data_IF_723943792912
#
_entry.id   IF_723943792912
#
_cell.length_a   1.000
_cell.length_b   1.000
_cell.length_c   1.000
_cell.angle_alpha   90.00
_cell.angle_beta   90.00
_cell.angle_gamma   90.00
#
_symmetry.space_group_name_H-M   'P 1'
#
loop_
_entity.id
_entity.type
_entity.pdbx_description
1 polymer ?
#
# COMPACT_ATOMS: atom_id res chain seq x y z
N UNK A 1 -2.32 23.53 -25.40
CA UNK A 1 -2.35 22.58 -25.09
C UNK A 1 -1.12 22.35 -24.77
N UNK A 2 -0.49 22.46 -23.20
CA UNK A 2 0.72 21.68 -22.88
C UNK A 2 0.21 19.84 -22.72
N UNK A 3 0.89 18.94 -23.73
CA UNK A 3 0.66 17.69 -23.36
C UNK A 3 0.91 17.36 -22.19
N UNK A 4 0.03 16.90 -21.55
CA UNK A 4 -0.31 15.80 -20.29
C UNK A 4 0.49 15.05 -20.23
N UNK A 5 1.75 14.99 -19.66
CA UNK A 5 3.01 13.81 -19.46
C UNK A 5 2.66 12.89 -18.68
N UNK A 6 0.90 12.62 -17.73
CA UNK A 6 0.47 11.88 -17.16
C UNK A 6 -1.29 11.79 -17.52
N UNK A 7 -1.45 11.05 -17.67
CA UNK A 7 -2.72 10.64 -17.39
C UNK A 7 -3.31 9.51 -16.61
N UNK A 8 -4.10 10.70 -15.91
CA UNK A 8 -4.54 9.17 -14.56
C UNK A 8 -6.07 8.99 -14.40
N UNK A 9 -6.68 8.00 -14.29
CA UNK A 9 -7.89 7.74 -14.15
C UNK A 9 -8.36 7.13 -13.14
N UNK A 10 -9.14 6.90 -12.21
CA UNK A 10 -9.93 6.21 -11.43
C UNK A 10 -11.29 6.20 -11.40
N UNK A 11 -11.73 4.67 -10.98
CA UNK A 11 -12.81 3.88 -10.99
C UNK A 11 -13.24 2.92 -9.70
N UNK A 12 -14.97 3.17 -9.62
CA UNK A 12 -15.08 2.63 -8.20
C UNK A 12 -16.23 1.69 -8.55
N UNK A 13 -16.62 0.72 -7.78
CA UNK A 13 -17.68 -0.40 -8.18
C UNK A 13 -17.91 -0.50 -6.92
N UNK A 14 -19.03 -1.12 -6.71
CA UNK A 14 -19.62 -2.26 -5.43
C UNK A 14 -20.60 -3.31 -5.98
N UNK A 15 -20.99 -4.49 -5.79
CA UNK A 15 -21.99 -5.62 -5.97
C UNK A 15 -21.26 -6.50 -5.64
N UNK A 16 -22.53 -7.57 -5.66
CA UNK A 16 -22.49 -8.85 -5.20
C UNK A 16 -21.01 -9.84 -6.17
N UNK A 17 -20.85 -9.78 -6.95
CA UNK A 17 -20.35 -10.53 -7.69
C UNK A 17 -19.25 -9.70 -8.17
N UNK A 18 -17.82 -10.01 -7.83
CA UNK A 18 -16.80 -9.67 -7.53
C UNK A 18 -15.58 -9.38 -9.31
N UNK A 19 -16.21 -10.08 -10.15
CA UNK A 19 -15.67 -10.05 -11.67
C UNK A 19 -16.71 -8.78 -12.34
N UNK A 20 -17.84 -8.67 -11.98
CA UNK A 20 -18.57 -8.19 -13.08
C UNK A 20 -17.54 -6.28 -11.89
N UNK A 21 -17.17 -6.25 -10.42
CA UNK A 21 -17.02 -5.04 -9.84
C UNK A 21 -15.58 -4.58 -10.47
N UNK A 22 -14.85 -5.48 -10.82
CA UNK A 22 -13.52 -5.31 -11.27
C UNK A 22 -13.26 -5.05 -12.37
N UNK A 23 -14.10 -5.68 -13.29
CA UNK A 23 -14.89 -5.06 -14.49
C UNK A 23 -14.89 -3.40 -14.86
N UNK A 24 -15.91 -3.51 -13.83
CA UNK A 24 -16.77 -2.38 -13.94
C UNK A 24 -16.26 -1.10 -13.51
N UNK A 25 -15.15 -1.34 -12.31
CA UNK A 25 -14.56 -0.36 -11.83
C UNK A 25 -13.64 0.10 -12.96
N UNK A 26 -12.76 -0.65 -13.37
CA UNK A 26 -11.62 -0.94 -14.21
C UNK A 26 -12.71 -0.05 -15.71
N UNK A 27 -12.87 -0.51 -16.60
CA UNK A 27 -14.04 0.46 -17.62
C UNK A 27 -13.85 2.21 -17.09
N UNK A 28 -14.02 2.43 -15.98
CA UNK A 28 -14.59 3.52 -15.23
C UNK A 28 -13.29 4.42 -15.01
N UNK A 29 -12.32 3.91 -14.38
CA UNK A 29 -10.91 4.12 -14.56
C UNK A 29 -10.14 4.34 -15.52
N UNK A 30 -10.47 3.40 -16.99
CA UNK A 30 -9.87 3.69 -18.51
C UNK A 30 -10.12 4.88 -19.36
N UNK A 31 -11.43 5.39 -19.02
CA UNK A 31 -12.34 6.50 -19.44
C UNK A 31 -11.27 8.02 -19.82
N UNK A 32 -10.78 8.03 -18.49
CA UNK A 32 -9.93 9.54 -18.46
C UNK A 32 -8.22 9.07 -19.20
N UNK A 33 -7.73 7.91 -19.81
CA UNK A 33 -6.68 7.32 -20.81
C UNK A 33 -7.29 7.49 -22.11
N UNK A 34 -6.20 8.00 -22.69
CA UNK A 34 -6.36 8.50 -24.26
C UNK A 34 -5.36 8.18 -24.78
N UNK A 35 -4.53 8.79 -24.89
CA UNK A 35 -3.39 9.50 -25.56
C UNK A 35 -1.65 8.23 -25.21
N UNK A 36 -1.65 7.65 -23.80
CA UNK A 36 -0.68 7.26 -23.35
C UNK A 36 -1.20 5.52 -23.14
N UNK A 37 0.02 4.59 -23.17
CA UNK A 37 0.16 3.45 -22.79
C UNK A 37 -0.16 3.00 -21.28
N UNK A 38 -0.76 2.12 -20.62
CA UNK A 38 -0.72 2.41 -19.42
C UNK A 38 0.36 1.68 -18.64
N UNK A 39 0.87 2.46 -18.28
CA UNK A 39 2.17 2.01 -16.92
C UNK A 39 1.85 1.53 -15.59
N UNK A 40 0.61 1.94 -15.06
CA UNK A 40 -0.05 0.44 -14.01
C UNK A 40 -1.40 0.38 -13.99
N UNK A 41 -2.04 -0.51 -13.60
CA UNK A 41 -3.23 -0.39 -12.96
C UNK A 41 -3.53 -0.61 -11.42
N UNK A 42 -3.86 0.04 -10.53
CA UNK A 42 -3.39 -0.20 -8.85
C UNK A 42 -5.31 -0.63 -8.69
N UNK A 43 -5.37 -1.80 -7.39
CA UNK A 43 -6.48 -2.02 -7.59
C UNK A 43 -6.63 -2.33 -5.75
N UNK A 44 -7.79 -1.97 -5.04
CA UNK A 44 -7.64 -1.83 -3.61
C UNK A 44 -9.47 -1.91 -3.72
N UNK A 45 -9.03 -3.06 -3.07
CA UNK A 45 -10.47 -4.05 -2.84
C UNK A 45 -11.13 -4.42 -1.59
N UNK A 46 -12.21 -4.55 -0.76
CA UNK A 46 -12.47 -4.90 0.41
C UNK A 46 -12.25 -6.69 0.41
N UNK A 47 -11.35 -6.96 1.48
CA UNK A 47 -11.52 -8.47 1.55
C UNK A 47 -12.70 -9.38 1.56
N UNK A 48 -13.58 -8.95 1.24
CA UNK A 48 -15.06 -10.01 1.10
C UNK A 48 -15.31 -10.27 -0.52
N UNK A 49 -14.31 -9.67 -1.12
CA UNK A 49 -14.75 -10.49 -2.57
C UNK A 49 -13.69 -11.38 -2.66
N UNK A 50 -14.17 -11.98 -3.85
CA UNK A 50 -12.89 -13.77 -4.61
C UNK A 50 -12.47 -12.42 -5.23
N UNK A 51 -10.57 -12.32 -4.67
CA UNK A 51 -10.01 -11.56 -5.37
C UNK A 51 -9.77 -11.64 -6.69
N UNK A 52 -9.74 -13.30 -7.04
CA UNK A 52 -9.05 -14.28 -8.27
C UNK A 52 -10.18 -13.86 -9.07
N UNK A 53 -11.33 -13.39 -8.69
CA UNK A 53 -12.66 -13.00 -10.12
C UNK A 53 -12.17 -11.45 -10.17
N UNK A 54 -12.30 -10.80 -8.79
CA UNK A 54 -12.09 -9.45 -8.92
C UNK A 54 -11.00 -9.39 -10.23
N UNK A 55 -9.76 -9.93 -10.33
CA UNK A 55 -8.62 -9.99 -10.81
C UNK A 55 -8.93 -10.15 -12.55
N UNK A 56 -9.76 -10.91 -12.71
CA UNK A 56 -10.38 -11.28 -13.89
C UNK A 56 -11.07 -10.51 -14.25
N UNK A 57 -11.73 -10.03 -13.78
CA UNK A 57 -12.98 -8.73 -14.09
C UNK A 57 -12.02 -7.25 -14.47
N UNK A 58 -10.73 -7.33 -14.09
CA UNK A 58 -9.93 -6.37 -14.83
C UNK A 58 -9.17 -6.69 -15.38
N UNK A 59 -8.50 -7.48 -15.69
CA UNK A 59 -7.90 -7.96 -16.88
C UNK A 59 -8.41 -8.51 -17.96
N UNK A 60 -10.19 -8.60 -17.89
CA UNK A 60 -11.24 -8.94 -19.30
C UNK A 60 -10.98 -6.76 -19.72
N UNK A 61 -10.59 -6.35 -18.97
CA UNK A 61 -10.52 -4.81 -19.37
C UNK A 61 -9.24 -4.38 -20.14
N UNK A 62 -8.22 -4.66 -19.54
CA UNK A 62 -6.60 -3.90 -19.53
C UNK A 62 -5.99 -5.13 -20.28
N UNK A 63 -6.33 -6.25 -20.43
CA UNK A 63 -5.78 -7.29 -20.97
C UNK A 63 -4.36 -8.01 -19.66
N UNK A 64 -4.03 -9.38 -20.04
CA UNK A 64 -3.60 -9.94 -18.95
C UNK A 64 -2.00 -9.21 -18.97
N UNK A 65 -1.26 -8.71 -19.56
CA UNK A 65 0.08 -8.39 -20.00
C UNK A 65 0.16 -6.85 -19.39
N UNK A 66 -1.01 -6.12 -18.98
CA UNK A 66 -1.13 -4.86 -18.31
C UNK A 66 0.23 -4.71 -16.60
N UNK A 67 0.63 -3.79 -16.34
CA UNK A 67 1.10 -3.55 -15.14
C UNK A 67 0.01 -3.50 -14.35
N UNK A 68 -0.35 -4.54 -13.10
CA UNK A 68 -0.80 -3.84 -12.09
C UNK A 68 -0.18 -4.36 -10.72
N UNK A 69 -1.02 -3.89 -9.96
CA UNK A 69 -0.33 -4.07 -8.47
C UNK A 69 -1.92 -3.71 -8.07
N UNK A 70 -1.82 -4.10 -6.22
CA UNK A 70 -3.37 -3.77 -5.20
C UNK A 70 -2.97 -4.68 -4.23
N UNK A 71 -3.99 -4.63 -3.24
CA UNK A 71 -4.07 -4.90 -1.99
C UNK A 71 -5.46 -5.05 -1.54
N UNK A 72 -5.89 -5.44 -0.58
CA UNK A 72 -6.86 -5.70 0.44
C UNK A 72 -7.06 -4.49 1.10
N UNK A 73 -8.01 -4.15 1.38
CA UNK A 73 -8.06 -2.88 2.31
C UNK A 73 -9.54 -2.47 2.93
N UNK A 74 -9.77 -1.92 3.80
CA UNK A 74 -11.49 -2.25 5.10
C UNK A 74 -11.77 -1.42 4.83
N UNK A 75 -11.48 0.07 3.63
CA UNK A 75 -12.24 1.66 3.84
C UNK A 75 -11.68 2.09 2.32
N UNK A 76 -12.20 1.69 0.90
CA UNK A 76 -12.00 2.36 0.34
C UNK A 76 -12.68 3.57 -0.40
N UNK A 77 -11.85 4.66 -0.32
CA UNK A 77 -12.83 6.23 -0.20
C UNK A 77 -12.28 6.46 -1.06
N UNK A 78 -13.48 7.19 -2.16
CA UNK A 78 -12.82 8.11 -3.76
C UNK A 78 -13.72 9.30 -3.37
N UNK A 79 -13.21 10.25 -3.63
CA UNK A 79 -14.23 11.71 -4.04
C UNK A 79 -14.68 11.55 -2.66
N UNK A 80 -14.78 11.05 -1.22
CA UNK A 80 -15.34 11.35 -0.33
C UNK A 80 -16.40 10.14 -0.24
N UNK A 81 -16.57 9.15 -1.03
CA UNK A 81 -17.68 7.93 -0.90
C UNK A 81 -17.08 6.96 -0.60
N UNK A 82 -17.18 6.54 0.09
CA UNK A 82 -16.97 4.72 0.55
C UNK A 82 -17.66 4.23 -0.70
N UNK A 83 -16.36 3.20 -1.22
CA UNK A 83 -17.08 2.28 -1.98
C UNK A 83 -16.22 0.48 -1.61
N UNK A 84 -16.59 -0.47 -2.42
CA UNK A 84 -15.90 -1.80 -1.95
C UNK A 84 -14.65 -2.21 -3.05
N UNK A 85 -14.85 -1.58 -4.39
CA UNK A 85 -13.46 -1.44 -5.28
C UNK A 85 -13.05 -0.16 -5.40
N UNK A 86 -11.73 -0.14 -5.54
CA UNK A 86 -11.54 1.51 -6.07
C UNK A 86 -10.03 0.83 -7.32
N UNK A 87 -10.39 1.37 -8.47
CA UNK A 87 -9.08 1.10 -9.53
C UNK A 87 -8.77 2.55 -9.64
N UNK A 88 -7.37 2.49 -9.93
CA UNK A 88 -6.50 4.18 -10.55
C UNK A 88 -5.55 3.33 -11.79
N UNK A 89 -5.56 3.88 -12.68
CA UNK A 89 -5.05 4.05 -13.83
C UNK A 89 -3.88 4.69 -13.94
N UNK A 90 -3.10 4.86 -14.33
CA UNK A 90 -1.87 5.91 -14.78
C UNK A 90 -1.33 5.53 -15.97
N UNK A 91 -0.88 6.18 -16.96
CA UNK A 91 -0.41 6.12 -18.46
C UNK A 91 0.32 7.53 -18.75
N UNK A 92 1.79 6.91 -18.57
CA UNK A 92 2.92 7.67 -19.23
C UNK A 92 4.01 7.12 -19.60
N UNK A 93 4.64 7.68 -20.90
CA UNK A 93 5.59 7.09 -21.37
C UNK A 93 7.22 7.84 -20.62
N UNK A 94 6.69 8.15 -19.33
CA UNK A 94 7.85 8.94 -18.56
C UNK A 94 7.61 8.69 -17.43
N UNK A 95 6.89 6.80 -17.31
CA UNK A 95 6.86 6.09 -16.08
C UNK A 95 6.89 4.74 -16.42
N UNK A 96 7.85 4.42 -15.29
CA UNK A 96 7.74 2.62 -15.32
C UNK A 96 8.04 2.14 -14.45
N UNK A 97 7.14 0.89 -14.11
CA UNK A 97 7.00 0.00 -12.42
C UNK A 97 7.37 -0.93 -12.75
N UNK A 98 8.37 -1.23 -11.50
CA UNK A 98 8.90 -2.71 -11.36
C UNK A 98 8.09 -3.08 -10.17
N UNK A 99 7.95 -4.71 -10.07
CA UNK A 99 7.13 -5.71 -9.27
C UNK A 99 7.88 -6.74 -9.13
N UNK A 100 8.25 -6.68 -7.85
CA UNK A 100 8.78 -8.18 -6.83
C UNK A 100 7.54 -8.25 -5.59
N UNK A 101 7.31 -9.80 -5.48
CA UNK A 101 7.00 -10.34 -4.88
C UNK A 101 7.53 -11.35 -3.37
N UNK A 102 7.56 -11.24 -2.79
CA UNK A 102 8.36 -11.81 -1.22
C UNK A 102 7.55 -12.82 -0.98
N UNK A 103 7.35 -14.00 -0.70
CA UNK A 103 6.00 -14.62 -0.06
C UNK A 103 6.39 -15.76 1.51
N UNK A 104 5.57 -15.92 2.40
CA UNK A 104 5.83 -16.81 3.33
C UNK A 104 6.47 -15.15 4.62
N UNK A 105 5.71 -14.41 4.43
CA UNK A 105 5.97 -13.10 5.77
C UNK A 105 5.58 -13.41 6.98
N UNK A 106 4.84 -14.29 7.18
CA UNK A 106 4.45 -14.51 8.43
C UNK A 106 5.08 -15.47 9.04
N UNK A 107 6.44 -16.01 8.67
CA UNK A 107 6.85 -17.37 8.71
C UNK A 107 8.46 -17.68 9.41
N UNK A 108 8.87 -16.19 7.77
CA UNK A 108 10.41 -15.97 7.07
C UNK A 108 10.11 -14.63 6.52
N UNK A 109 10.13 -13.53 7.58
CA UNK A 109 10.10 -12.20 7.14
C UNK A 109 11.29 -11.57 6.14
N UNK A 110 12.16 -11.94 6.82
CA UNK A 110 13.83 -12.20 6.42
C UNK A 110 13.67 -12.55 4.95
N UNK A 111 13.56 -14.07 4.72
CA UNK A 111 13.65 -14.56 3.66
C UNK A 111 12.34 -13.95 2.31
N UNK A 112 11.34 -13.42 2.83
CA UNK A 112 9.93 -12.79 1.87
C UNK A 112 10.93 -11.57 1.46
N UNK A 113 11.65 -10.66 2.46
CA UNK A 113 12.41 -9.76 1.71
C UNK A 113 13.75 -9.47 0.93
N UNK A 114 14.34 -11.00 0.98
CA UNK A 114 15.40 -11.00 0.54
C UNK A 114 14.54 -11.65 -1.28
N UNK A 115 13.96 -12.72 -1.37
CA UNK A 115 13.18 -12.89 -2.52
C UNK A 115 12.54 -11.69 -3.34
N UNK A 116 12.07 -10.61 -2.75
CA UNK A 116 11.56 -9.51 -3.32
C UNK A 116 12.65 -8.75 -3.84
N UNK A 117 13.80 -8.78 -3.22
CA UNK A 117 14.84 -7.41 -3.21
C UNK A 117 16.01 -7.99 -4.59
N UNK A 118 15.90 -9.77 -4.39
CA UNK A 118 16.88 -10.38 -5.80
C UNK A 118 16.26 -10.41 -6.45
N UNK A 119 15.47 -10.24 -6.71
CA UNK A 119 14.11 -10.51 -8.12
C UNK A 119 14.60 -9.13 -9.05
N UNK A 120 15.31 -10.03 -10.49
CA UNK A 120 16.23 -9.24 -11.96
C UNK A 120 16.03 -7.82 -11.48
N UNK A 121 14.87 -7.03 -11.70
CA UNK A 121 14.26 -5.96 -12.24
C UNK A 121 14.06 -4.88 -10.66
N UNK A 122 14.51 -5.18 -9.62
CA UNK A 122 14.39 -4.97 -8.48
C UNK A 122 15.71 -4.69 -7.76
N UNK A 123 16.73 -6.09 -8.03
CA UNK A 123 17.56 -6.02 -7.18
C UNK A 123 18.55 -4.81 -7.94
N UNK A 124 18.64 -4.13 -8.57
CA UNK A 124 19.64 -2.86 -8.93
C UNK A 124 19.33 -1.88 -7.56
N UNK A 125 18.37 -1.56 -7.20
CA UNK A 125 17.72 -0.74 -6.11
C UNK A 125 18.33 -1.12 -4.47
N UNK A 126 18.45 -2.07 -4.34
CA UNK A 126 18.46 -2.47 -3.11
C UNK A 126 19.61 -3.51 -2.78
N UNK A 127 20.34 -4.10 -3.83
CA UNK A 127 21.41 -5.24 -3.57
C UNK A 127 22.55 -4.51 -4.62
N UNK A 128 22.52 -3.91 -5.43
CA UNK A 128 23.79 -3.32 -6.28
C UNK A 128 24.47 -2.62 -5.73
N UNK A 129 26.08 -3.01 -5.30
CA UNK A 129 26.77 -2.10 -4.47
C UNK A 129 26.90 -0.43 -5.38
N UNK A 130 26.57 0.18 -4.94
CA UNK A 130 26.89 1.76 -5.01
C UNK A 130 26.69 2.26 -6.45
N UNK A 131 25.92 3.32 -6.63
CA UNK A 131 26.26 4.08 -7.46
C UNK A 131 25.60 3.86 -9.33
N UNK A 132 25.91 2.69 -9.40
CA UNK A 132 25.55 2.83 -11.10
C UNK A 132 23.96 2.72 -11.09
N UNK A 133 22.91 2.40 -10.44
CA UNK A 133 21.69 2.76 -11.01
C UNK A 133 21.28 3.89 -10.76
N UNK A 134 21.99 5.06 -9.78
CA UNK A 134 21.48 5.96 -9.31
C UNK A 134 22.20 7.08 -10.25
N UNK A 135 23.22 6.53 -11.06
CA UNK A 135 23.95 7.75 -11.47
C UNK A 135 23.16 7.55 -13.04
N UNK A 136 22.72 6.30 -13.18
CA UNK A 136 22.11 5.97 -14.57
C UNK A 136 20.75 6.73 -14.53
N UNK A 137 19.79 6.69 -13.67
CA UNK A 137 18.39 7.55 -13.47
C UNK A 137 19.00 8.95 -13.40
N UNK A 138 20.11 9.62 -12.57
CA UNK A 138 20.05 10.87 -12.52
C UNK A 138 21.25 11.47 -14.32
N UNK A 139 21.62 11.07 -14.60
CA UNK A 139 22.05 11.09 -16.26
C UNK A 139 20.55 11.25 -17.27
N UNK A 140 19.75 10.19 -16.77
CA UNK A 140 18.58 10.60 -17.71
C UNK A 140 17.64 11.57 -17.15
N UNK A 141 17.57 12.28 -16.27
CA UNK A 141 16.99 12.92 -15.30
C UNK A 141 15.54 12.16 -14.55
N UNK A 142 16.09 11.60 -14.31
CA UNK A 142 14.94 9.96 -13.94
C UNK A 142 15.40 10.09 -12.38
N UNK A 143 13.73 9.79 -11.33
CA UNK A 143 14.05 9.39 -10.21
C UNK A 143 13.29 8.27 -10.28
N UNK A 144 13.84 7.20 -8.53
CA UNK A 144 12.61 6.58 -8.32
C UNK A 144 12.25 6.55 -6.96
N UNK A 145 11.10 6.31 -6.68
CA UNK A 145 10.61 5.93 -5.39
C UNK A 145 10.09 4.33 -5.62
N UNK A 146 9.57 3.63 -4.33
CA UNK A 146 8.96 2.54 -4.21
C UNK A 146 7.32 3.03 -3.07
N UNK A 147 6.68 1.90 -3.81
CA UNK A 147 5.60 1.34 -2.76
C UNK A 147 5.79 0.01 -1.83
N UNK A 148 5.69 -0.14 -0.79
CA UNK A 148 5.56 -1.53 -0.19
C UNK A 148 4.11 -1.48 0.16
N UNK A 149 3.56 -3.18 -0.49
CA UNK A 149 2.51 -3.69 0.29
C UNK A 149 3.19 -4.42 1.38
N UNK A 150 2.64 -4.61 2.47
CA UNK A 150 2.57 -5.60 3.34
C UNK A 150 1.54 -6.34 4.02
N UNK A 151 1.68 -7.18 4.45
CA UNK A 151 0.37 -8.19 4.87
C UNK A 151 -0.03 -7.49 6.52
N UNK A 152 -0.71 -6.67 6.59
CA UNK A 152 -1.18 -6.48 8.01
C UNK A 152 -0.85 -6.80 9.17
N UNK A 153 -0.99 -6.48 10.54
CA UNK A 153 -0.55 -6.89 11.44
C UNK A 153 -2.03 -8.25 11.70
N UNK A 154 -1.62 -9.38 12.21
CA UNK A 154 -2.11 -10.53 12.30
C UNK A 154 -3.03 -10.53 13.99
N UNK A 155 -3.67 -11.47 14.02
CA UNK A 155 -4.74 -11.34 15.51
C UNK A 155 -4.24 -11.30 16.45
N UNK A 156 -2.61 -11.44 16.69
CA UNK A 156 -1.72 -11.30 17.91
C UNK A 156 -0.88 -9.97 18.03
N UNK A 157 -1.57 -9.00 16.93
CA UNK A 157 -1.03 -7.43 17.15
C UNK A 157 0.18 -7.54 16.05
N UNK A 158 1.28 -8.65 16.08
CA UNK A 158 2.48 -8.79 15.78
C UNK A 158 2.68 -9.03 14.16
N UNK A 159 2.83 -7.66 13.54
CA UNK A 159 2.89 -7.35 11.92
C UNK A 159 5.18 -7.20 11.80
N UNK A 160 5.08 -7.94 10.95
CA UNK A 160 6.76 -7.64 10.50
C UNK A 160 7.00 -6.78 9.62
N UNK A 161 5.64 -6.14 9.62
CA UNK A 161 5.60 -4.99 8.24
C UNK A 161 6.69 -3.88 8.45
N UNK A 162 7.00 -3.24 9.93
CA UNK A 162 7.70 -2.68 10.06
C UNK A 162 8.84 -2.89 9.77
N UNK A 163 9.59 -4.09 10.36
CA UNK A 163 10.97 -5.00 10.30
C UNK A 163 10.83 -4.78 8.73
N UNK A 164 10.28 -5.23 8.02
CA UNK A 164 10.13 -5.26 6.52
C UNK A 164 10.62 -3.95 5.86
N UNK A 165 10.02 -2.90 6.54
CA UNK A 165 10.15 -1.34 5.53
C UNK A 165 11.76 -1.30 5.89
N UNK A 166 11.95 -0.98 7.48
CA UNK A 166 13.12 -0.76 8.13
C UNK A 166 14.86 -1.66 7.15
N UNK A 167 14.59 -3.19 6.92
CA UNK A 167 15.39 -3.41 6.35
C UNK A 167 15.36 -2.83 4.85
N UNK A 168 14.11 -2.36 4.25
CA UNK A 168 13.99 -2.43 3.03
C UNK A 168 14.81 -0.87 2.58
N UNK A 169 15.06 0.01 3.79
CA UNK A 169 15.64 1.66 3.68
C UNK A 169 16.69 1.20 3.87
N UNK A 170 17.17 0.36 5.15
CA UNK A 170 18.54 -0.27 5.03
C UNK A 170 19.42 -0.70 3.65
N UNK A 171 18.56 -1.28 3.07
CA UNK A 171 19.20 -2.06 1.85
C UNK A 171 19.13 -1.55 0.88
N UNK A 172 18.33 -0.26 0.53
CA UNK A 172 18.44 0.64 -0.26
C UNK A 172 19.55 1.99 0.35
N UNK A 173 20.20 1.88 1.33
CA UNK A 173 20.95 2.91 1.95
C UNK A 173 20.33 4.44 2.35
N UNK A 174 18.61 4.20 2.09
CA UNK A 174 17.88 5.43 2.19
C UNK A 174 17.71 6.02 1.18
N UNK A 175 18.39 5.65 -0.48
CA UNK A 175 18.23 6.55 -1.34
C UNK A 175 17.07 6.32 -2.08
N UNK A 176 16.23 5.51 -2.01
CA UNK A 176 14.85 4.87 -2.32
C UNK A 176 13.25 5.53 -1.51
N UNK A 177 13.25 6.73 -1.82
CA UNK A 177 11.95 6.73 -0.58
C UNK A 177 10.92 5.33 -0.97
N UNK A 178 10.25 5.24 0.62
CA UNK A 178 9.60 4.32 0.23
C UNK A 178 8.43 4.92 1.43
N UNK A 179 7.14 4.12 0.19
CA UNK A 179 5.65 4.44 1.11
C UNK A 179 5.32 3.14 1.39
N UNK A 180 4.53 2.59 2.52
CA UNK A 180 3.62 1.50 2.79
C UNK A 180 2.54 1.62 3.34
N UNK A 181 1.73 0.81 2.87
CA UNK A 181 0.49 0.61 3.06
C UNK A 181 0.11 -0.86 3.44
N UNK A 182 -0.08 -1.47 4.37
CA UNK A 182 -0.60 -2.81 4.92
C UNK A 182 -1.74 -3.03 4.22
N UNK A 183 -1.81 -4.09 3.58
CA UNK A 183 -2.74 -4.76 3.00
C UNK A 183 -3.54 -5.59 4.44
N UNK A 184 -5.14 -5.23 4.53
CA UNK A 184 -6.14 -5.02 5.69
C UNK A 184 -7.29 -5.97 5.31
N UNK A 185 -7.82 -6.99 6.40
CA UNK A 185 -9.04 -7.54 6.15
C UNK A 185 -9.86 -7.09 7.93
N UNK A 186 -11.16 -7.31 7.80
CA UNK A 186 -11.67 -6.70 9.17
C UNK A 186 -11.54 -7.80 10.09
N UNK A 187 -11.52 -8.79 10.30
CA UNK A 187 -12.12 -10.15 11.08
C UNK A 187 -10.88 -11.31 11.18
N UNK A 188 -10.30 -11.62 9.78
CA UNK A 188 -9.87 -12.77 9.63
C UNK A 188 -8.29 -12.35 8.98
N UNK A 189 -7.23 -12.20 9.46
CA UNK A 189 -5.69 -11.90 8.66
C UNK A 189 -5.65 -12.76 7.84
N UNK A 190 -5.98 -13.82 7.65
CA UNK A 190 -6.15 -14.52 6.30
C UNK A 190 -6.89 -14.82 5.10
N UNK A 191 -7.92 -13.70 5.48
CA UNK A 191 -7.98 -12.94 4.20
C UNK A 191 -7.27 -11.39 3.55
N UNK A 192 -6.18 -11.25 4.21
CA UNK A 192 -5.58 -10.16 3.50
C UNK A 192 -4.63 -10.89 2.50
N UNK A 193 -4.46 -9.84 1.08
CA UNK A 193 -4.09 -10.44 -0.11
C UNK A 193 -2.99 -8.93 -1.14
N UNK A 194 -2.26 -9.40 -1.35
CA UNK A 194 -1.50 -8.21 -2.76
C UNK A 194 -2.18 -9.13 -3.86
N UNK A 195 -2.24 -8.00 -5.42
CA UNK A 195 -2.03 -8.37 -6.10
C UNK A 195 -1.03 -8.12 -6.90
N UNK A 196 -0.35 -8.56 -7.99
CA UNK A 196 0.70 -8.01 -8.78
C UNK A 196 1.00 -9.02 -10.21
N UNK A 197 0.94 -8.23 -11.42
CA UNK A 197 0.00 -8.51 -12.75
C UNK A 197 -1.23 -9.74 -12.60
N UNK A 198 -1.51 -11.26 -12.69
CA UNK A 198 -2.44 -11.77 -13.14
C UNK A 198 -2.65 -12.71 -11.73
N UNK A 199 -1.94 -12.28 -10.52
CA UNK A 199 -1.54 -13.86 -9.71
C UNK A 199 -2.17 -12.65 -8.21
N UNK A 200 -2.68 -13.40 -7.45
CA UNK A 200 -2.92 -12.85 -5.96
C UNK A 200 -2.78 -13.35 -5.26
N UNK A 201 -1.96 -13.15 -4.17
CA UNK A 201 -0.61 -13.17 -3.49
C UNK A 201 -1.22 -13.39 -1.79
N UNK A 202 -1.01 -14.35 -0.92
CA UNK A 202 -1.63 -14.34 0.38
C UNK A 202 0.01 -14.44 1.30
N UNK A 203 -0.47 -14.18 2.43
CA UNK A 203 1.44 -13.89 3.28
C UNK A 203 2.48 -13.36 2.48
N UNK A 204 2.45 -12.39 2.28
CA UNK A 204 3.08 -12.32 0.96
C UNK A 204 3.53 -10.55 1.20
N UNK A 205 4.86 -9.88 0.92
CA UNK A 205 4.89 -8.39 0.59
C UNK A 205 4.93 -8.00 -1.36
N UNK A 206 4.22 -7.03 -1.42
CA UNK A 206 4.51 -6.49 -2.52
C UNK A 206 5.93 -5.37 -2.93
N UNK A 207 6.53 -5.25 -3.48
CA UNK A 207 7.35 -4.14 -3.30
C UNK A 207 7.29 -3.61 -5.56
N UNK A 208 6.70 -2.38 -5.50
CA UNK A 208 6.86 -1.69 -6.40
C UNK A 208 7.76 -0.61 -6.06
N UNK A 209 8.60 -0.50 -7.72
CA UNK A 209 9.35 0.44 -7.06
C UNK A 209 8.65 1.52 -8.99
N UNK A 210 9.30 2.85 -8.85
CA UNK A 210 8.66 3.03 -9.86
C UNK A 210 9.54 4.15 -9.95
N UNK A 211 10.41 4.20 -11.55
CA UNK A 211 11.28 5.00 -12.07
C UNK A 211 10.54 6.53 -13.24
N UNK A 212 10.85 7.00 -12.85
CA UNK A 212 10.03 8.55 -13.91
C UNK A 212 10.79 9.55 -13.93
N UNK A 213 10.99 10.07 -15.15
CA UNK A 213 11.31 12.13 -15.15
C UNK A 213 10.36 12.82 -14.91
N UNK A 214 9.35 12.07 -14.38
CA UNK A 214 7.77 13.42 -13.82
C UNK A 214 8.51 13.88 -12.65
N UNK A 215 8.39 14.92 -12.65
CA UNK A 215 8.56 15.71 -10.67
C UNK A 215 7.26 15.17 -9.88
N UNK A 216 7.80 14.60 -8.94
CA UNK A 216 6.49 13.90 -7.75
C UNK A 216 7.06 14.75 -6.54
N UNK A 217 5.86 14.62 -5.28
CA UNK A 217 6.36 14.80 -4.24
C UNK A 217 5.70 13.90 -3.41
N UNK A 218 5.67 13.82 -1.95
CA UNK A 218 5.80 12.48 -1.00
C UNK A 218 4.88 13.19 0.11
N UNK A 219 3.98 13.25 0.68
CA UNK A 219 3.25 13.94 1.51
C UNK A 219 2.34 12.68 2.54
N UNK A 220 1.87 13.39 3.76
CA UNK A 220 1.53 12.65 4.77
C UNK A 220 0.36 13.53 4.88
N UNK A 221 -0.94 12.50 5.11
CA UNK A 221 -1.76 13.70 5.70
C UNK A 221 -2.96 12.82 7.11
N UNK A 222 -3.65 13.28 7.45
CA UNK A 222 -4.55 12.00 8.56
C UNK A 222 -5.32 13.62 8.95
N UNK A 223 -6.84 12.62 9.43
CA UNK A 223 -8.01 13.39 10.05
C UNK A 223 -7.81 13.14 11.54
N UNK A 224 -6.46 12.98 12.62
CA UNK A 224 -6.20 13.38 13.68
C UNK A 224 -6.16 14.50 14.52
N UNK A 225 -7.22 14.70 14.98
CA UNK A 225 -6.82 16.24 16.10
C UNK A 225 -6.08 15.65 17.42
N UNK A 226 -5.02 16.93 17.58
CA UNK A 226 -4.29 16.31 19.03
C UNK A 226 -5.34 16.69 20.32
N UNK A 227 -5.83 15.67 21.21
CA UNK A 227 -6.71 16.02 22.43
C UNK A 227 -5.69 16.97 23.68
N UNK A 228 -6.29 17.62 23.72
CA UNK A 228 -5.67 18.58 25.11
C UNK A 228 -4.32 17.88 25.61
N UNK A 229 -4.93 16.70 26.44
CA UNK A 229 -3.91 16.16 26.92
C UNK A 229 -2.56 15.41 26.57
N UNK A 230 -1.02 16.10 26.68
CA UNK A 230 -0.37 15.12 26.15
C UNK A 230 -0.01 14.11 26.83
N UNK A 231 0.51 12.92 26.53
CA UNK A 231 1.17 11.75 27.69
C UNK A 231 2.88 11.80 26.94
N UNK A 232 3.29 11.11 27.32
CA UNK A 232 4.48 10.57 27.25
C UNK A 232 5.00 9.02 27.21
N UNK A 233 5.32 8.76 26.25
CA UNK A 233 5.79 7.27 26.37
C UNK A 233 7.41 7.06 27.22
N UNK A 234 7.15 6.43 28.06
CA UNK A 234 8.45 6.60 29.26
C UNK A 234 9.03 5.25 28.88
N UNK A 235 7.99 4.11 28.19
CA UNK A 235 8.56 2.77 28.23
C UNK A 235 8.01 2.42 26.44
N UNK A 236 9.00 1.93 26.15
CA UNK A 236 8.25 0.75 25.20
C UNK A 236 9.27 -0.19 24.77
N UNK A 237 8.80 -1.40 24.28
CA UNK A 237 9.03 -2.37 23.14
C UNK A 237 9.00 -2.98 21.84
N UNK A 238 9.92 -2.57 21.12
CA UNK A 238 9.91 -2.32 19.68
C UNK A 238 8.04 -1.24 19.68
N UNK A 239 7.52 -1.77 18.89
CA UNK A 239 6.33 -0.44 18.68
C UNK A 239 5.28 -0.76 19.88
N UNK A 240 5.50 -1.73 20.79
CA UNK A 240 4.43 -1.93 21.86
C UNK A 240 4.70 -0.96 23.45
N UNK A 241 4.07 0.22 23.04
CA UNK A 241 3.95 0.87 24.39
C UNK A 241 3.42 -0.09 25.82
N UNK A 242 4.82 0.12 26.86
CA UNK A 242 4.26 -0.75 27.97
C UNK A 242 4.27 0.38 29.11
N UNK A 243 4.47 1.40 29.14
CA UNK A 243 4.25 3.21 30.00
C UNK A 243 4.22 4.26 29.24
N UNK A 244 3.08 4.92 30.10
CA UNK A 244 2.83 5.95 29.66
C UNK A 244 2.97 6.99 30.95
N UNK A 245 3.50 8.15 30.63
CA UNK A 245 4.04 9.22 31.97
C UNK A 245 4.62 8.14 33.35
N UNK A 246 5.33 7.46 32.75
CA UNK A 246 6.43 6.08 34.32
C UNK A 246 4.90 5.54 34.77
N UNK A 247 3.47 5.92 34.38
CA UNK A 247 2.67 4.64 34.58
C UNK A 247 2.13 3.21 33.98
N UNK A 248 2.28 1.98 34.51
CA UNK A 248 2.80 0.82 33.55
C UNK A 248 0.96 0.75 33.05
N UNK A 249 1.12 0.31 31.22
CA UNK A 249 -0.14 0.30 30.68
C UNK A 249 -0.82 -1.01 31.02
N UNK A 250 -2.15 0.29 31.62
CA UNK A 250 -3.35 -0.57 31.84
C UNK A 250 -3.86 -1.29 30.69
N UNK A 251 -4.46 -2.71 30.96
CA UNK A 251 -4.41 -3.61 29.19
C UNK A 251 -5.06 -2.86 28.67
N UNK A 252 -4.39 -2.37 27.30
CA UNK A 252 -5.52 -2.21 26.24
C UNK A 252 -6.14 -1.57 26.20
N UNK A 253 -7.41 -1.56 26.01
CA UNK A 253 -8.73 -0.38 25.40
C UNK A 253 -9.14 0.09 26.70
N UNK A 254 -8.75 -0.58 28.22
CA UNK A 254 -8.80 0.88 29.52
C UNK A 254 -8.05 2.07 29.24
N UNK A 255 -6.99 1.94 29.14
CA UNK A 255 -6.36 3.51 29.00
C UNK A 255 -6.42 4.09 28.19
N UNK A 256 -7.16 3.78 26.32
CA UNK A 256 -8.05 4.13 25.81
C UNK A 256 -9.39 4.89 26.61
N UNK A 257 -10.17 4.20 26.87
CA UNK A 257 -11.39 4.01 27.40
C UNK A 257 -11.26 5.60 28.72
N UNK A 258 -10.41 5.46 29.51
CA UNK A 258 -10.36 5.74 30.36
C UNK A 258 -10.24 7.55 29.71
N UNK A 259 -9.17 7.73 29.14
CA UNK A 259 -8.67 8.60 27.86
C UNK A 259 -9.75 9.33 27.69
N UNK A 260 -10.61 8.58 26.94
CA UNK A 260 -11.79 9.27 26.63
C UNK A 260 -12.65 9.55 27.39
N UNK A 261 -12.94 8.38 28.57
CA UNK A 261 -14.04 9.09 29.53
C UNK A 261 -13.57 10.30 30.82
N UNK A 262 -12.26 10.78 30.90
CA UNK A 262 -11.69 12.02 31.26
C UNK A 262 -11.37 13.20 30.38
N UNK A 263 -11.77 12.91 29.32
CA UNK A 263 -11.83 14.07 28.12
C UNK A 263 -13.48 14.12 27.96
N UNK A 264 -13.78 15.38 28.12
CA UNK A 264 -15.12 15.72 27.80
C UNK A 264 -15.31 15.52 26.03
N UNK A 265 -15.30 14.40 25.01
CA UNK A 265 -15.27 13.85 23.77
C UNK A 265 -17.18 13.90 23.89
N UNK A 266 -17.45 15.20 23.58
CA UNK A 266 -18.56 14.78 23.11
C UNK A 266 -18.62 13.99 21.59
N UNK A 267 -19.51 12.45 21.93
CA UNK A 267 -19.26 12.09 20.42
C UNK A 267 -20.02 12.53 19.76
N UNK A 268 -19.16 12.87 18.45
CA UNK A 268 -19.92 13.58 16.96
C UNK A 268 -20.57 12.12 16.18
N UNK A 269 -21.32 10.89 16.94
CA UNK A 269 -21.87 10.05 16.35
C UNK A 269 -21.27 9.02 15.16
N UNK A 270 -20.46 7.96 16.29
CA UNK A 270 -19.89 6.92 15.51
C UNK A 270 -21.31 5.68 15.19
N UNK A 271 -22.29 6.36 14.54
CA UNK A 271 -23.05 5.80 13.90
C UNK A 271 -22.30 4.54 12.99
N UNK A 272 -22.36 3.01 13.93
CA UNK A 272 -21.66 2.01 12.68
C UNK A 272 -22.32 2.06 11.32
#
# INVERSE_FOLDING_TARGET
>A
MVPTNLEVGYGMAKGKDAETVGRNATRQALKAIKEHPLSLVQVFASPQYDPEALLRGVHQVIGPDSPLIGASTIGEILNGVQQRAVVVALASPYLQVKVAVGRGVSQDWEGAVIEAVTAPDIAPYFTAPEIAIWSLLSEQGESAFALLFSQGAGRTGDSSSFQVLETLERLSQGRLPILRGDAAATRRPEGNFVMAGDEVYRDSILVAVFETSLTFGISRAHCFQPISRRTTVTLSRDLEVLEWDNQAKATGGEALRQALLRGSIKDPGLAM
#
